data_IF_904043125862
#
_entry.id   IF_904043125862
#
_cell.length_a   1.000
_cell.length_b   1.000
_cell.length_c   1.000
_cell.angle_alpha   90.00
_cell.angle_beta   90.00
_cell.angle_gamma   90.00
#
_symmetry.space_group_name_H-M   'P 1'
#
loop_
_entity.id
_entity.type
_entity.pdbx_description
1 polymer ?
#
# COMPACT_ATOMS: atom_id res chain seq x y z
N UNK A 1 14.65 -10.07 -23.82
CA UNK A 1 14.14 -8.57 -23.25
C UNK A 1 13.22 -8.66 -22.17
N UNK A 2 13.30 -8.62 -21.41
CA UNK A 2 12.20 -8.36 -20.36
C UNK A 2 11.26 -7.17 -20.31
N UNK A 3 10.32 -7.21 -20.47
CA UNK A 3 9.32 -6.23 -20.72
C UNK A 3 8.40 -6.27 -19.38
N UNK A 4 8.02 -5.31 -19.10
CA UNK A 4 7.13 -5.18 -17.96
C UNK A 4 5.61 -5.34 -18.12
N UNK A 5 4.14 -5.73 -17.42
CA UNK A 5 3.45 -5.53 -18.02
C UNK A 5 2.69 -4.13 -17.83
N UNK A 6 1.93 -4.09 -19.06
CA UNK A 6 1.24 -2.49 -19.14
C UNK A 6 0.86 -2.01 -18.20
N UNK A 7 0.35 -2.55 -17.22
CA UNK A 7 -0.31 -2.06 -16.08
C UNK A 7 0.66 -1.13 -14.80
N UNK A 8 2.09 -1.69 -15.01
CA UNK A 8 3.55 -0.73 -14.23
C UNK A 8 3.74 0.01 -15.46
N UNK A 9 3.48 0.00 -16.52
CA UNK A 9 4.09 1.17 -17.41
C UNK A 9 3.10 2.36 -17.11
N UNK A 10 1.50 1.66 -17.03
CA UNK A 10 0.20 2.57 -16.36
C UNK A 10 0.31 3.51 -16.13
N UNK A 11 0.99 2.42 -14.42
CA UNK A 11 1.47 3.34 -13.20
C UNK A 11 2.66 4.45 -13.18
N UNK A 12 3.17 4.10 -13.79
CA UNK A 12 4.64 5.32 -13.99
C UNK A 12 4.16 6.89 -14.70
N UNK A 13 3.27 6.20 -15.50
CA UNK A 13 2.96 7.52 -16.48
C UNK A 13 1.41 8.07 -16.07
N UNK A 14 1.12 7.59 -14.81
CA UNK A 14 0.05 8.00 -14.15
C UNK A 14 -1.19 8.39 -14.77
N UNK A 15 -1.31 6.49 -15.88
CA UNK A 15 -2.64 6.12 -16.57
C UNK A 15 -3.44 5.47 -15.38
N UNK A 16 -2.81 4.25 -15.03
CA UNK A 16 -3.38 3.55 -13.55
C UNK A 16 -3.63 4.24 -11.94
N UNK A 17 -4.53 3.36 -11.35
CA UNK A 17 -5.97 3.26 -12.18
C UNK A 17 -6.70 4.01 -13.26
N UNK A 18 -7.31 3.21 -13.83
CA UNK A 18 -8.51 3.72 -14.54
C UNK A 18 -9.34 4.62 -14.48
N UNK A 19 -9.80 4.67 -12.99
CA UNK A 19 -10.53 5.39 -12.39
C UNK A 19 -10.03 7.02 -11.63
N UNK A 20 -8.63 7.34 -11.82
CA UNK A 20 -8.29 7.96 -11.03
C UNK A 20 -6.97 8.13 -11.97
N UNK A 21 -6.97 9.08 -13.54
CA UNK A 21 -5.82 9.08 -14.42
C UNK A 21 -5.31 10.68 -13.84
N UNK A 22 -4.15 11.08 -13.40
CA UNK A 22 -3.79 12.17 -13.52
C UNK A 22 -2.44 12.66 -14.54
N UNK A 23 -2.50 11.81 -14.81
CA UNK A 23 -1.32 11.72 -16.66
C UNK A 23 0.07 12.76 -15.65
N UNK A 24 0.16 12.26 -14.63
CA UNK A 24 1.29 13.13 -13.84
C UNK A 24 1.88 11.74 -13.67
N UNK A 25 3.50 12.07 -14.20
CA UNK A 25 4.29 10.76 -14.21
C UNK A 25 5.21 10.76 -13.17
N UNK A 26 5.77 9.58 -12.93
CA UNK A 26 7.03 9.46 -11.82
C UNK A 26 8.17 10.07 -11.82
N UNK A 27 8.89 9.97 -11.53
CA UNK A 27 10.23 11.21 -11.27
C UNK A 27 9.79 12.84 -12.21
N UNK A 28 9.44 12.92 -12.86
CA UNK A 28 9.01 14.28 -13.81
C UNK A 28 7.55 15.09 -12.55
N UNK A 29 6.75 14.67 -12.61
CA UNK A 29 6.03 15.23 -11.94
C UNK A 29 5.83 14.79 -10.52
N UNK A 30 5.90 13.55 -9.74
CA UNK A 30 5.98 12.77 -8.72
C UNK A 30 7.10 12.27 -8.64
N UNK A 31 8.06 13.18 -7.16
CA UNK A 31 9.55 12.44 -6.88
C UNK A 31 9.10 11.32 -5.84
N UNK A 32 7.75 10.92 -5.03
CA UNK A 32 7.72 10.23 -4.11
C UNK A 32 6.98 9.43 -4.14
N UNK A 33 7.04 8.12 -3.68
CA UNK A 33 6.17 7.28 -3.83
C UNK A 33 5.64 6.89 -2.39
N UNK A 34 4.54 6.90 -1.82
CA UNK A 34 3.92 6.27 -0.39
C UNK A 34 3.35 4.90 -0.86
N UNK A 35 3.56 3.71 0.02
CA UNK A 35 3.36 2.24 -0.15
C UNK A 35 2.95 2.12 0.87
N UNK A 36 1.56 1.34 1.57
CA UNK A 36 1.50 0.36 2.33
C UNK A 36 1.96 -0.94 2.29
N UNK A 37 2.93 -1.47 3.13
CA UNK A 37 3.93 -2.85 2.68
C UNK A 37 3.17 -3.71 3.79
N UNK A 38 2.86 -4.92 3.35
CA UNK A 38 2.44 -5.80 4.35
C UNK A 38 3.47 -7.07 4.71
N UNK A 39 3.85 -7.34 5.91
CA UNK A 39 5.33 -8.09 6.44
C UNK A 39 4.49 -8.89 6.59
N UNK A 40 4.61 -10.08 6.03
CA UNK A 40 4.26 -11.48 6.30
C UNK A 40 2.80 -11.99 6.35
N UNK A 41 1.96 -11.23 5.60
CA UNK A 41 0.77 -11.29 5.88
C UNK A 41 -0.19 -10.70 7.40
N UNK A 42 0.62 -10.15 8.12
CA UNK A 42 0.45 -10.01 9.44
C UNK A 42 0.77 -8.50 10.23
N UNK A 43 0.95 -7.79 9.37
CA UNK A 43 1.37 -6.37 9.89
C UNK A 43 1.94 -5.44 8.68
N UNK A 44 1.16 -4.40 8.60
CA UNK A 44 1.48 -3.51 7.60
C UNK A 44 2.33 -2.21 8.40
N UNK A 45 3.19 -1.76 7.44
CA UNK A 45 3.64 -0.52 7.68
C UNK A 45 3.90 0.39 6.33
N UNK A 46 4.13 1.77 7.05
CA UNK A 46 4.24 2.48 5.69
C UNK A 46 5.61 2.94 4.79
N UNK A 47 5.51 3.01 3.74
CA UNK A 47 7.12 3.35 3.51
C UNK A 47 6.83 4.40 2.43
N UNK A 48 8.00 5.35 2.81
CA UNK A 48 8.32 6.50 1.60
C UNK A 48 9.48 6.29 0.70
N UNK A 49 9.14 5.62 -0.74
CA UNK A 49 10.03 6.07 -1.05
C UNK A 49 10.61 7.37 -2.33
N UNK A 50 11.54 8.15 -2.08
CA UNK A 50 12.43 8.83 -3.38
C UNK A 50 12.79 8.23 -3.72
N UNK A 51 12.54 8.32 -4.84
CA UNK A 51 12.43 8.31 -6.44
C UNK A 51 13.77 8.56 -7.26
N UNK A 52 14.21 9.92 -6.62
CA UNK A 52 15.67 10.81 -7.32
C UNK A 52 16.69 10.37 -6.07
N UNK A 53 16.60 10.42 -5.22
CA UNK A 53 17.39 10.65 -4.05
C UNK A 53 17.65 8.75 -3.94
N UNK A 54 16.81 7.82 -4.32
CA UNK A 54 16.81 6.51 -4.08
C UNK A 54 16.74 5.79 -2.63
N UNK A 55 15.83 6.66 -1.82
CA UNK A 55 15.73 6.59 -0.23
C UNK A 55 14.43 5.76 -0.07
N UNK A 56 14.63 5.17 1.05
CA UNK A 56 13.48 4.15 1.50
C UNK A 56 13.31 4.36 2.75
N UNK A 57 11.99 4.83 3.23
CA UNK A 57 12.06 5.09 4.83
C UNK A 57 11.00 4.08 4.82
N UNK A 58 10.70 3.44 6.14
CA UNK A 58 10.02 2.38 6.41
C UNK A 58 9.47 3.20 7.88
N UNK A 59 7.94 3.49 8.35
CA UNK A 59 7.35 3.51 9.87
C UNK A 59 6.75 2.76 10.08
N UNK A 60 7.19 2.13 11.26
CA UNK A 60 6.26 1.00 11.57
C UNK A 60 5.87 1.45 12.76
N UNK A 61 4.64 0.91 13.15
CA UNK A 61 3.97 1.58 14.41
C UNK A 61 3.92 0.65 15.50
N UNK A 62 4.26 -0.66 15.39
CA UNK A 62 4.77 -2.37 16.06
C UNK A 62 6.56 -2.42 16.25
N UNK A 63 7.21 -1.49 16.41
CA UNK A 63 8.76 -1.71 15.71
C UNK A 63 9.04 -2.88 16.91
N UNK A 64 8.45 -3.53 17.86
CA UNK A 64 8.73 -4.72 17.90
C UNK A 64 8.30 -6.05 17.81
N UNK A 65 7.45 -5.79 16.47
CA UNK A 65 7.14 -7.23 15.70
C UNK A 65 7.73 -7.55 14.97
N UNK A 66 8.84 -7.06 14.26
CA UNK A 66 9.58 -7.47 13.30
C UNK A 66 11.34 -6.95 13.71
N UNK A 67 12.08 -7.78 12.90
CA UNK A 67 13.47 -7.18 13.48
C UNK A 67 13.74 -6.03 12.02
N UNK A 68 14.90 -4.86 11.85
CA UNK A 68 15.27 -4.48 11.12
C UNK A 68 15.95 -5.11 10.32
N UNK A 69 16.04 -6.20 10.10
CA UNK A 69 16.77 -6.65 8.68
C UNK A 69 15.98 -7.55 8.33
N UNK A 70 14.62 -7.92 8.84
CA UNK A 70 13.24 -8.72 8.38
C UNK A 70 12.58 -7.67 7.68
N UNK A 71 12.57 -6.57 8.42
CA UNK A 71 11.47 -5.17 7.59
C UNK A 71 12.11 -5.16 6.61
N UNK A 72 13.98 -4.70 6.34
CA UNK A 72 14.73 -4.37 5.27
C UNK A 72 14.55 -5.43 4.30
N UNK A 73 14.67 -6.86 4.32
CA UNK A 73 14.52 -8.20 3.29
C UNK A 73 12.86 -8.11 2.76
N UNK A 74 11.90 -7.98 3.73
CA UNK A 74 10.54 -7.55 3.06
C UNK A 74 10.42 -6.87 2.39
N UNK A 75 10.89 -5.50 2.55
CA UNK A 75 10.66 -4.27 1.20
C UNK A 75 11.43 -4.40 0.11
N UNK A 76 12.74 -5.61 0.23
CA UNK A 76 13.88 -5.73 -0.86
C UNK A 76 12.92 -5.58 -2.61
N UNK A 77 11.94 -6.45 -2.66
CA UNK A 77 11.48 -6.83 -3.56
C UNK A 77 10.54 -5.51 -4.40
N UNK A 78 9.77 -4.80 -3.67
CA UNK A 78 9.04 -3.45 -4.18
C UNK A 78 10.34 -2.30 -4.66
N UNK A 79 11.73 -2.02 -3.69
CA UNK A 79 12.89 -1.49 -4.14
C UNK A 79 13.45 -1.95 -5.67
N UNK A 80 14.05 -2.95 -5.71
CA UNK A 80 14.36 -3.55 -6.81
C UNK A 80 13.31 -3.88 -7.85
N UNK A 81 11.61 -3.73 -7.63
CA UNK A 81 10.92 -3.60 -8.95
C UNK A 81 11.04 -1.97 -9.48
N UNK A 82 10.89 -1.05 -8.23
CA UNK A 82 10.57 0.29 -8.69
C UNK A 82 11.52 0.90 -9.24
N UNK A 83 13.20 0.28 -9.28
CA UNK A 83 14.49 0.32 -9.63
C UNK A 83 14.83 -0.11 -11.21
N UNK A 84 13.64 -1.33 -11.33
CA UNK A 84 14.07 -1.59 -12.72
C UNK A 84 13.48 -1.32 -13.70
N UNK A 85 12.11 -0.71 -13.24
CA UNK A 85 10.69 0.27 -14.08
C UNK A 85 11.37 2.02 -14.17
N UNK A 86 12.35 2.11 -13.21
CA UNK A 86 12.86 3.45 -13.62
C UNK A 86 13.35 3.47 -14.91
N UNK A 87 14.52 2.73 -14.41
CA UNK A 87 15.81 1.93 -14.90
C UNK A 87 15.20 1.61 -16.63
N UNK A 88 13.68 0.80 -17.22
CA UNK A 88 13.26 0.70 -18.20
C UNK A 88 12.76 2.30 -18.78
N UNK A 89 11.92 2.82 -18.11
CA UNK A 89 10.88 4.15 -18.30
C UNK A 89 11.46 5.38 -18.33
N UNK A 90 12.54 5.61 -17.59
CA UNK A 90 12.72 6.79 -17.07
C UNK A 90 13.47 7.38 -18.33
N UNK A 91 13.18 8.44 -18.69
CA UNK A 91 14.05 9.27 -20.03
C UNK A 91 15.44 9.38 -19.21
N UNK A 92 16.57 9.47 -20.51
CA UNK A 92 18.05 9.40 -20.12
C UNK A 92 18.60 10.48 -19.26
N UNK A 93 17.93 11.38 -19.29
CA UNK A 93 18.54 12.47 -18.73
C UNK A 93 18.10 12.63 -17.02
N UNK A 94 16.88 12.35 -16.83
CA UNK A 94 16.57 11.81 -15.33
C UNK A 94 17.41 10.79 -15.25
N UNK A 95 17.44 9.58 -15.54
CA UNK A 95 18.43 8.60 -15.26
C UNK A 95 19.74 8.87 -14.87
N UNK A 96 19.98 9.56 -15.30
CA UNK A 96 21.65 10.81 -15.13
C UNK A 96 21.80 11.15 -13.85
N UNK A 97 20.35 12.07 -13.52
CA UNK A 97 20.60 12.68 -11.79
C UNK A 97 20.20 11.49 -10.89
N UNK A 98 19.98 10.45 -11.18
CA UNK A 98 19.56 9.12 -10.40
C UNK A 98 21.41 8.67 -9.91
N UNK A 99 21.12 8.01 -8.62
CA UNK A 99 22.64 7.67 -8.68
C UNK A 99 22.96 6.04 -9.09
N UNK A 100 23.46 4.77 -8.63
CA UNK A 100 23.54 4.27 -9.18
C UNK A 100 22.24 3.19 -8.81
N UNK A 101 22.24 1.59 -9.03
CA UNK A 101 21.09 0.90 -8.80
C UNK A 101 20.75 0.57 -7.19
N UNK A 102 21.44 0.93 -6.45
CA UNK A 102 21.29 0.56 -4.86
C UNK A 102 20.28 1.82 -4.25
N UNK A 103 19.36 1.49 -3.29
CA UNK A 103 18.87 1.89 -2.62
C UNK A 103 19.72 2.07 -1.15
N UNK A 104 19.07 3.30 -0.42
CA UNK A 104 19.79 3.66 1.21
C UNK A 104 18.32 3.49 2.14
N UNK A 105 18.39 2.42 2.78
CA UNK A 105 17.25 1.93 3.82
C UNK A 105 17.01 2.71 4.89
N UNK A 106 16.01 2.58 5.59
CA UNK A 106 16.13 3.65 6.93
C UNK A 106 15.02 3.34 7.25
N UNK A 107 14.78 2.90 8.64
CA UNK A 107 13.97 1.58 9.85
C UNK A 107 13.19 3.52 10.55
N UNK A 108 12.48 4.40 10.79
CA UNK A 108 12.40 5.42 11.31
C UNK A 108 11.55 5.36 12.14
N UNK A 109 12.59 5.99 13.70
CA UNK A 109 12.24 5.79 15.14
C UNK A 109 11.49 6.68 15.52
N UNK A 110 10.80 6.75 16.58
CA UNK A 110 9.48 7.93 17.28
C UNK A 110 8.79 8.32 16.79
N UNK A 111 8.04 7.26 16.05
CA UNK A 111 7.11 6.98 15.61
C UNK A 111 5.56 6.99 16.66
N UNK A 112 4.14 7.47 16.24
CA UNK A 112 3.00 7.02 16.68
C UNK A 112 2.89 5.17 17.54
N UNK A 113 3.25 4.60 18.30
CA UNK A 113 3.47 3.03 18.73
C UNK A 113 1.77 2.81 18.98
N UNK A 114 1.52 1.65 18.14
CA UNK A 114 0.04 1.01 18.33
C UNK A 114 0.12 -0.31 19.20
N UNK A 115 -0.22 -0.10 20.58
CA UNK A 115 -0.47 -0.66 21.49
C UNK A 115 -1.14 -1.61 21.27
N UNK A 116 -2.42 -1.68 20.90
CA UNK A 116 -3.35 -2.73 20.18
C UNK A 116 -3.17 -3.64 18.81
N UNK A 117 -3.65 -4.73 18.89
CA UNK A 117 -3.67 -5.53 17.65
C UNK A 117 -4.54 -4.99 16.69
N UNK A 118 -3.95 -5.04 15.10
CA UNK A 118 -5.10 -4.79 14.83
C UNK A 118 -5.34 -3.57 13.81
N UNK A 119 -4.34 -2.42 14.36
CA UNK A 119 -4.84 -1.17 13.80
C UNK A 119 -3.70 -0.49 12.96
N UNK A 120 -2.24 -1.57 12.60
CA UNK A 120 -1.23 -1.40 11.99
C UNK A 120 -1.46 -0.86 10.54
N UNK A 121 -2.69 -1.01 10.21
CA UNK A 121 -2.99 -0.84 8.95
C UNK A 121 -3.73 0.49 8.67
N UNK A 122 -4.36 1.14 9.78
CA UNK A 122 -4.92 2.75 10.15
C UNK A 122 -3.64 3.66 10.39
N UNK A 123 -2.87 3.09 11.32
CA UNK A 123 -1.52 4.28 11.84
C UNK A 123 -0.82 3.69 10.27
N UNK A 124 -0.65 3.25 9.18
CA UNK A 124 0.20 3.25 8.15
C UNK A 124 -0.55 4.05 7.26
N UNK A 125 -1.53 3.76 6.90
CA UNK A 125 -2.47 4.80 6.33
C UNK A 125 -2.14 6.39 7.16
N UNK A 126 -2.84 6.39 8.03
CA UNK A 126 -2.17 8.05 8.72
C UNK A 126 -0.89 8.63 8.63
N UNK A 127 -0.21 7.67 8.67
CA UNK A 127 1.36 8.24 8.32
C UNK A 127 1.54 8.73 6.86
N UNK A 128 1.34 7.97 6.52
CA UNK A 128 1.23 8.12 4.64
C UNK A 128 0.40 9.79 4.62
N UNK A 129 -0.95 10.01 4.67
CA UNK A 129 -1.10 10.71 4.97
C UNK A 129 -0.75 12.04 5.45
N UNK A 130 -0.16 11.88 6.71
CA UNK A 130 0.73 12.84 7.32
C UNK A 130 1.88 13.71 6.41
N UNK A 131 2.57 12.51 6.50
CA UNK A 131 3.88 12.74 5.07
C UNK A 131 3.35 13.41 3.97
N UNK A 132 2.36 13.14 3.33
CA UNK A 132 1.95 13.98 2.03
C UNK A 132 1.78 15.08 1.98
N UNK A 133 0.93 15.22 3.18
CA UNK A 133 0.87 16.69 3.61
C UNK A 133 1.44 17.70 4.77
N UNK A 134 2.55 17.01 4.71
CA UNK A 134 3.76 17.74 5.43
C UNK A 134 3.58 18.07 6.96
N UNK A 135 2.71 17.54 7.30
CA UNK A 135 2.09 17.19 8.88
C UNK A 135 3.08 16.68 9.66
N UNK A 136 3.08 16.65 11.22
CA UNK A 136 3.68 15.76 11.89
C UNK A 136 2.73 14.63 12.30
N UNK A 137 3.75 13.26 12.86
CA UNK A 137 2.56 12.56 12.89
C UNK A 137 2.42 11.98 14.57
N UNK A 138 2.20 13.19 15.00
CA UNK A 138 1.37 12.86 16.67
C UNK A 138 -0.16 12.99 16.49
N UNK A 139 -1.00 12.84 15.28
CA UNK A 139 -2.14 13.09 15.25
C UNK A 139 -2.45 11.67 15.52
N UNK A 140 -1.96 10.66 15.88
CA UNK A 140 -2.78 8.86 15.83
C UNK A 140 -2.04 8.69 17.28
N UNK A 141 -3.20 7.87 17.47
CA UNK A 141 -2.95 6.94 19.03
C UNK A 141 -3.80 6.24 19.12
N UNK A 142 -3.55 5.35 19.94
CA UNK A 142 -4.63 4.02 20.35
C UNK A 142 -6.03 4.62 21.42
N UNK A 143 -6.19 5.93 21.59
CA UNK A 143 -7.40 6.48 21.75
C UNK A 143 -8.03 7.36 21.12
N UNK A 144 -7.42 7.81 20.19
CA UNK A 144 -8.27 8.12 18.63
C UNK A 144 -8.56 7.37 17.12
N UNK A 145 -7.81 6.22 17.15
CA UNK A 145 -7.19 5.21 16.07
C UNK A 145 -8.72 4.62 15.54
N UNK A 146 -9.77 4.60 16.58
CA UNK A 146 -10.99 4.27 15.89
C UNK A 146 -12.20 4.73 15.69
N UNK A 147 -11.75 6.36 15.42
CA UNK A 147 -12.35 7.42 15.24
C UNK A 147 -11.90 7.50 13.52
N UNK A 148 -9.97 7.71 13.49
CA UNK A 148 -9.94 7.50 12.29
C UNK A 148 -10.35 6.18 11.51
N UNK A 149 -10.14 5.18 11.88
CA UNK A 149 -10.47 4.16 11.53
C UNK A 149 -12.00 4.58 10.70
N UNK A 150 -12.75 4.59 11.53
CA UNK A 150 -14.68 5.00 11.28
C UNK A 150 -14.19 5.93 9.81
N UNK A 151 -13.40 6.96 10.07
CA UNK A 151 -13.44 8.54 9.27
C UNK A 151 -12.64 7.61 7.79
N UNK A 152 -11.96 7.41 7.97
CA UNK A 152 -11.36 6.54 6.55
C UNK A 152 -12.37 5.25 5.85
N UNK A 153 -12.93 4.37 6.75
CA UNK A 153 -14.30 3.48 6.06
C UNK A 153 -15.24 3.95 5.58
N UNK A 154 -15.91 5.35 5.93
CA UNK A 154 -16.47 6.42 5.70
C UNK A 154 -16.07 6.73 4.51
N UNK A 155 -14.80 7.61 4.27
CA UNK A 155 -14.63 8.43 3.54
C UNK A 155 -14.11 7.31 1.99
N UNK A 156 -13.49 6.35 2.21
CA UNK A 156 -13.33 5.21 1.46
C UNK A 156 -14.88 4.64 0.49
N UNK A 157 -15.81 4.53 1.07
CA UNK A 157 -17.07 4.04 0.69
C UNK A 157 -17.68 5.09 0.16
N UNK A 158 -17.73 6.33 0.51
CA UNK A 158 -18.01 7.45 -0.40
C UNK A 158 -17.42 7.69 -1.87
N UNK A 159 -16.15 7.51 -2.13
CA UNK A 159 -15.04 7.26 -3.42
C UNK A 159 -16.01 6.27 -4.10
N UNK A 160 -16.49 4.94 -3.86
CA UNK A 160 -17.00 3.86 -4.16
C UNK A 160 -18.03 4.16 -5.06
N UNK A 161 -18.78 4.21 -6.18
CA UNK A 161 -20.07 4.14 -6.68
C UNK A 161 -20.89 2.59 -6.56
N UNK A 162 -21.83 3.21 -5.43
CA UNK A 162 -22.64 2.02 -5.17
C UNK A 162 -23.31 1.08 -6.21
N UNK A 163 -23.45 1.30 -7.39
CA UNK A 163 -23.63 0.86 -9.01
C UNK A 163 -22.68 -0.17 -9.13
N UNK A 164 -21.55 -0.29 -8.56
CA UNK A 164 -20.88 -1.63 -8.79
C UNK A 164 -21.01 -2.58 -7.65
N UNK A 165 -21.19 -2.37 -6.88
CA UNK A 165 -22.05 -3.37 -6.13
C UNK A 165 -23.13 -3.80 -6.28
N UNK A 166 -24.11 -3.21 -7.48
CA UNK A 166 -25.34 -3.87 -7.37
C UNK A 166 -25.49 -4.46 -8.89
N UNK A 167 -24.34 -4.25 -9.51
CA UNK A 167 -24.41 -5.10 -11.19
C UNK A 167 -24.49 -6.65 -10.75
N UNK A 168 -25.49 -7.33 -11.47
CA UNK A 168 -25.41 -8.49 -11.34
C UNK A 168 -24.39 -9.16 -11.37
N UNK A 169 -23.64 -9.90 -10.49
CA UNK A 169 -22.55 -10.49 -11.00
C UNK A 169 -22.03 -11.41 -12.46
N UNK A 170 -21.44 -10.95 -13.30
CA UNK A 170 -20.60 -11.48 -14.31
C UNK A 170 -19.40 -11.68 -14.16
N UNK A 171 -19.06 -12.35 -13.35
CA UNK A 171 -17.74 -12.61 -13.12
C UNK A 171 -16.49 -11.88 -13.87
N UNK A 172 -16.70 -10.66 -14.04
CA UNK A 172 -15.06 -9.91 -14.59
C UNK A 172 -13.92 -9.92 -13.88
N UNK A 173 -12.80 -11.12 -14.56
CA UNK A 173 -11.67 -11.82 -13.83
C UNK A 173 -11.09 -10.25 -13.33
N UNK A 174 -10.55 -10.33 -11.99
CA UNK A 174 -10.10 -9.42 -11.30
C UNK A 174 -8.71 -9.65 -11.83
N UNK A 175 -7.97 -8.09 -12.03
CA UNK A 175 -6.58 -8.46 -12.52
C UNK A 175 -5.33 -8.77 -11.37
N UNK A 176 -6.09 -8.66 -9.78
CA UNK A 176 -5.60 -9.50 -9.21
C UNK A 176 -5.49 -10.11 -8.49
N UNK A 177 -4.88 -11.70 -8.63
CA UNK A 177 -5.07 -12.56 -7.86
C UNK A 177 -4.95 -12.98 -6.40
N UNK A 178 -6.47 -13.04 -6.50
CA UNK A 178 -6.61 -14.07 -5.04
C UNK A 178 -6.12 -14.74 -4.41
N UNK A 179 -5.22 -14.40 -3.39
CA UNK A 179 -4.58 -15.79 -3.01
C UNK A 179 -5.83 -16.70 -2.48
N UNK A 180 -5.62 -18.17 -3.01
CA UNK A 180 -6.07 -19.12 -2.41
C UNK A 180 -6.47 -19.50 -0.91
N UNK A 181 -7.22 -18.77 -0.05
CA UNK A 181 -7.64 -19.22 0.98
C UNK A 181 -8.71 -20.47 0.48
N UNK A 182 -8.33 -21.73 1.27
CA UNK A 182 -9.15 -22.86 1.00
C UNK A 182 -10.32 -22.50 2.47
N UNK A 183 -11.50 -22.09 2.35
CA UNK A 183 -12.64 -21.97 3.36
C UNK A 183 -14.18 -22.24 2.50
N UNK A 184 -14.07 -23.29 2.24
CA UNK A 184 -14.99 -24.06 1.63
C UNK A 184 -16.17 -23.43 2.73
N UNK A 185 -17.36 -22.64 1.94
CA UNK A 185 -18.87 -22.40 3.22
C UNK A 185 -19.14 -23.71 3.45
N UNK A 186 -19.04 -23.87 5.13
CA UNK A 186 -19.93 -24.74 5.54
C UNK A 186 -21.23 -24.33 5.61
N UNK A 187 -22.46 -25.25 4.82
CA UNK A 187 -23.51 -24.63 4.88
C UNK A 187 -24.20 -24.48 6.45
N UNK A 188 -25.22 -23.02 6.27
CA UNK A 188 -25.98 -23.18 7.20
C UNK A 188 -27.22 -24.23 7.22
N UNK A 189 -26.86 -24.89 8.77
CA UNK A 189 -28.08 -26.27 8.83
C UNK A 189 -29.01 -25.18 9.38
N UNK A 190 -30.07 -25.10 9.21
CA UNK A 190 -31.80 -24.03 9.60
C UNK A 190 -32.13 -25.94 10.46
N UNK A 191 -32.05 -25.42 11.67
CA UNK A 191 -32.46 -26.68 12.15
C UNK A 191 -34.52 -26.14 11.80
N UNK A 192 -35.11 -27.38 11.55
CA UNK A 192 -36.26 -27.02 11.57
C UNK A 192 -37.16 -28.02 12.85
N UNK A 193 -37.47 -27.26 13.93
CA UNK A 193 -38.31 -28.17 14.74
C UNK A 193 -39.78 -28.12 13.88
N UNK A 194 -39.86 -29.41 14.11
CA UNK A 194 -41.20 -30.27 13.78
C UNK A 194 -41.39 -31.60 14.39
N UNK A 195 -42.09 -31.92 15.46
CA UNK A 195 -43.14 -32.47 15.76
C UNK A 195 -43.07 -33.97 16.37
N UNK A 196 -43.37 -34.27 17.83
CA UNK A 196 -43.40 -35.31 18.46
C UNK A 196 -42.06 -36.09 19.07
#
# INVERSE_FOLDING_TARGET
>A
MFEFTIGFENHYNGIAPDCTVTNKKWVQDADTLYITHNICNSHWVAVEVNLLKKRVKVYDSIYSAFEENDVKESVKPDMKLISLLLGHLAPKEEKQKMGGCAYNFYLIKGVPHNDQSGDCGVYSLKCIECLALGRCLTSIDDTNVGDIRLKYAAEMMDEVDLSDFLQPTIPKTSPYPRGTSDDAPQGLETDSLDSL
#
